data_IF_756349328622
#
_entry.id   IF_756349328622
#
_cell.length_a   1.000
_cell.length_b   1.000
_cell.length_c   1.000
_cell.angle_alpha   90.00
_cell.angle_beta   90.00
_cell.angle_gamma   90.00
#
_symmetry.space_group_name_H-M   'P 1'
#
loop_
_entity.id
_entity.type
_entity.pdbx_description
1 polymer ?
#
# COMPACT_ATOMS: atom_id res chain seq x y z
N UNK A 1 43.73 -21.44 -16.43
CA UNK A 1 42.12 -21.31 -16.79
C UNK A 1 41.34 -20.14 -16.09
N UNK A 2 41.64 -18.78 -16.06
CA UNK A 2 41.46 -18.04 -15.21
C UNK A 2 41.21 -16.22 -15.70
N UNK A 3 40.29 -16.27 -16.48
CA UNK A 3 40.05 -15.04 -16.31
C UNK A 3 38.62 -14.59 -16.64
N UNK A 4 37.91 -14.54 -16.60
CA UNK A 4 36.52 -13.83 -16.30
C UNK A 4 35.81 -13.45 -15.17
N UNK A 5 36.27 -13.02 -13.70
CA UNK A 5 35.59 -12.96 -12.74
C UNK A 5 35.70 -11.52 -12.52
N UNK A 6 36.04 -10.49 -12.59
CA UNK A 6 36.67 -9.16 -12.54
C UNK A 6 35.51 -8.28 -12.40
N UNK A 7 34.71 -8.08 -13.60
CA UNK A 7 33.90 -7.32 -14.57
C UNK A 7 32.67 -7.60 -14.06
N UNK A 8 32.42 -9.33 -13.57
CA UNK A 8 30.57 -9.06 -12.68
C UNK A 8 30.99 -8.88 -11.60
N UNK A 9 31.89 -8.85 -10.47
CA UNK A 9 31.99 -8.33 -9.52
C UNK A 9 31.26 -6.61 -9.27
N UNK A 10 31.63 -6.43 -10.04
CA UNK A 10 30.90 -4.46 -10.52
C UNK A 10 29.62 -4.34 -10.99
N UNK A 11 29.21 -5.51 -11.19
CA UNK A 11 27.82 -5.42 -12.02
C UNK A 11 27.11 -5.36 -10.65
N UNK A 12 27.41 -6.80 -10.25
CA UNK A 12 26.63 -7.74 -8.95
C UNK A 12 26.13 -6.87 -7.91
N UNK A 13 27.19 -6.15 -7.66
CA UNK A 13 27.42 -4.98 -6.34
C UNK A 13 26.46 -4.14 -6.55
N UNK A 14 26.45 -3.32 -7.40
CA UNK A 14 26.18 -2.16 -8.29
C UNK A 14 24.46 -2.81 -8.02
N UNK A 15 24.19 -3.86 -8.81
CA UNK A 15 22.50 -4.66 -8.55
C UNK A 15 22.12 -5.02 -7.39
N UNK A 16 22.83 -4.98 -6.57
CA UNK A 16 22.43 -5.49 -4.67
C UNK A 16 22.03 -4.29 -4.73
N UNK A 17 22.98 -3.16 -5.18
CA UNK A 17 22.84 -1.45 -4.01
C UNK A 17 21.44 -0.85 -4.98
N UNK A 18 21.04 -0.96 -5.98
CA UNK A 18 20.12 -0.65 -7.05
C UNK A 18 18.71 -1.17 -6.00
N UNK A 19 19.17 -2.91 -6.18
CA UNK A 19 17.64 -3.22 -5.72
C UNK A 19 17.44 -3.01 -3.99
N UNK A 20 18.34 -3.14 -3.37
CA UNK A 20 18.23 -2.44 -1.95
C UNK A 20 17.98 -1.06 -1.62
N UNK A 21 18.02 -0.40 -2.60
CA UNK A 21 17.65 0.84 -2.89
C UNK A 21 16.30 1.58 -3.04
N UNK A 22 15.49 0.54 -3.83
CA UNK A 22 14.69 0.46 -4.60
C UNK A 22 13.58 -0.03 -3.52
N UNK A 23 13.86 -1.26 -3.18
CA UNK A 23 13.36 -2.23 -1.61
C UNK A 23 12.83 -1.00 -0.78
N UNK A 24 13.88 -0.13 -0.79
CA UNK A 24 13.91 0.73 0.98
C UNK A 24 12.87 2.26 0.23
N UNK A 25 12.78 2.42 -1.05
CA UNK A 25 12.10 3.18 -1.05
C UNK A 25 10.29 2.90 -1.43
N UNK A 26 10.53 1.89 -1.48
CA UNK A 26 9.13 1.26 -2.22
C UNK A 26 8.43 0.92 -0.74
N UNK A 27 9.45 0.51 0.31
CA UNK A 27 8.92 0.38 1.72
C UNK A 27 8.50 1.89 2.53
N UNK A 28 9.14 2.75 2.09
CA UNK A 28 8.84 4.00 3.24
C UNK A 28 8.05 4.72 2.12
N UNK A 29 8.08 4.82 0.73
CA UNK A 29 7.27 5.51 0.00
C UNK A 29 5.87 4.97 0.35
N UNK A 30 5.52 3.42 0.28
CA UNK A 30 4.32 3.10 0.50
C UNK A 30 3.71 3.61 1.93
N UNK A 31 4.64 3.58 2.92
CA UNK A 31 4.46 4.32 4.13
C UNK A 31 4.20 5.30 4.39
N UNK A 32 4.80 6.46 3.67
CA UNK A 32 4.55 7.89 3.36
C UNK A 32 2.99 8.28 2.99
N UNK A 33 2.91 6.91 1.98
CA UNK A 33 1.47 7.05 1.23
C UNK A 33 0.30 7.30 1.93
N UNK A 34 0.23 6.05 2.33
CA UNK A 34 -0.86 5.27 3.44
C UNK A 34 -0.99 6.76 4.71
N UNK A 35 0.74 6.63 5.12
CA UNK A 35 0.11 8.19 6.18
C UNK A 35 -0.58 9.70 5.64
N UNK A 36 -0.25 9.72 3.90
CA UNK A 36 -0.48 11.03 3.86
C UNK A 36 -2.17 10.94 3.67
N UNK A 37 -2.48 10.01 2.52
CA UNK A 37 -3.62 9.54 2.59
C UNK A 37 -4.76 9.37 3.88
N UNK A 38 -4.47 9.00 4.90
CA UNK A 38 -4.72 8.33 6.20
C UNK A 38 -5.36 10.42 6.65
N UNK A 39 -4.31 10.99 7.28
CA UNK A 39 -4.15 12.51 7.25
C UNK A 39 -5.12 12.90 6.89
N UNK A 40 -4.96 12.92 5.21
CA UNK A 40 -6.39 13.69 4.35
C UNK A 40 -7.49 13.05 4.72
N UNK A 41 -7.79 12.08 5.47
CA UNK A 41 -9.46 11.97 5.33
C UNK A 41 -10.19 12.15 6.55
N UNK A 42 -8.89 13.37 7.47
CA UNK A 42 -9.11 14.18 8.83
C UNK A 42 -9.34 15.69 7.95
N UNK A 43 -8.35 15.74 7.47
CA UNK A 43 -8.47 17.66 6.50
C UNK A 43 -9.64 17.95 5.57
N UNK A 44 -9.92 16.69 4.72
CA UNK A 44 -10.81 17.11 3.80
C UNK A 44 -12.29 16.90 4.37
N UNK A 45 -12.62 17.27 5.17
CA UNK A 45 -14.18 17.42 5.54
C UNK A 45 -15.34 18.02 4.77
N UNK A 46 -15.58 17.10 3.82
CA UNK A 46 -16.33 17.76 3.06
C UNK A 46 -16.63 16.34 2.37
N UNK A 47 -17.07 15.17 3.29
CA UNK A 47 -17.44 13.74 2.55
C UNK A 47 -18.72 13.43 1.57
N UNK A 48 -19.75 14.35 1.91
CA UNK A 48 -20.94 14.55 1.66
C UNK A 48 -21.27 14.23 -0.21
N UNK A 49 -19.96 14.78 -1.67
CA UNK A 49 -19.85 14.42 -2.28
C UNK A 49 -19.77 12.98 -3.58
N UNK A 50 -18.74 12.47 -2.85
CA UNK A 50 -18.56 11.03 -3.49
C UNK A 50 -18.78 9.81 -2.30
N UNK A 51 -19.28 9.87 -1.67
CA UNK A 51 -20.18 8.72 -0.52
C UNK A 51 -21.59 8.24 -0.69
N UNK A 52 -22.32 9.56 -1.36
CA UNK A 52 -23.57 9.31 -1.87
C UNK A 52 -24.00 8.16 -2.72
N UNK A 53 -23.12 7.55 -3.46
CA UNK A 53 -23.46 6.49 -4.71
C UNK A 53 -23.09 5.42 -5.26
N UNK A 54 -22.43 4.47 -3.80
CA UNK A 54 -21.87 3.56 -3.42
C UNK A 54 -22.68 2.50 -2.93
N UNK A 55 -23.83 1.75 -3.28
CA UNK A 55 -24.73 0.70 -2.71
C UNK A 55 -23.81 -0.23 -1.97
N UNK A 56 -22.63 -0.66 -1.97
CA UNK A 56 -21.63 -1.58 -0.89
C UNK A 56 -21.13 -1.23 0.75
N UNK A 57 -21.91 -0.15 0.43
CA UNK A 57 -21.49 0.78 2.22
C UNK A 57 -22.68 1.52 2.29
N UNK A 58 -23.89 1.11 1.91
CA UNK A 58 -25.18 1.82 2.39
C UNK A 58 -25.74 1.38 4.01
N UNK A 59 -25.60 -0.03 4.12
CA UNK A 59 -25.60 -0.79 5.40
C UNK A 59 -24.70 -0.37 6.71
N UNK A 60 -23.75 -0.19 6.31
CA UNK A 60 -22.97 0.55 7.69
C UNK A 60 -22.98 2.00 7.82
N UNK A 61 -23.65 3.06 6.93
CA UNK A 61 -24.48 4.06 7.04
C UNK A 61 -25.72 3.81 7.93
N UNK A 62 -26.15 3.21 7.77
CA UNK A 62 -27.96 2.69 9.15
C UNK A 62 -27.38 2.56 10.10
N UNK A 63 -25.59 2.32 10.80
CA UNK A 63 -25.40 2.44 11.82
C UNK A 63 -23.85 3.65 12.34
N UNK A 64 -23.21 4.04 11.41
CA UNK A 64 -22.42 4.92 11.48
C UNK A 64 -22.48 5.81 10.42
N UNK A 65 -21.94 7.26 11.22
CA UNK A 65 -22.47 8.08 9.84
C UNK A 65 -20.71 8.28 9.13
N UNK A 66 -20.83 9.19 7.58
CA UNK A 66 -19.60 8.54 6.66
C UNK A 66 -18.25 9.06 7.25
N UNK A 67 -18.99 10.28 7.60
CA UNK A 67 -17.49 11.35 8.58
C UNK A 67 -16.59 9.81 9.43
N UNK A 68 -17.65 9.52 10.42
CA UNK A 68 -17.36 8.31 11.39
C UNK A 68 -16.18 6.62 10.77
N UNK A 69 -16.66 6.31 9.39
CA UNK A 69 -16.45 5.63 8.53
C UNK A 69 -14.97 5.99 8.18
N UNK A 70 -14.71 7.53 6.91
CA UNK A 70 -13.89 7.93 6.67
C UNK A 70 -12.98 8.37 8.14
N UNK A 71 -13.12 8.29 8.88
CA UNK A 71 -11.87 8.74 10.47
C UNK A 71 -11.61 7.47 10.43
N UNK A 72 -12.25 6.52 10.82
CA UNK A 72 -11.91 5.13 11.38
C UNK A 72 -10.19 4.25 10.46
N UNK A 73 -10.91 4.68 9.20
CA UNK A 73 -10.20 4.23 7.40
C UNK A 73 -8.97 4.95 7.48
N UNK A 74 -8.65 6.30 7.81
CA UNK A 74 -8.06 7.00 8.14
C UNK A 74 -6.80 6.41 9.05
N UNK A 75 -7.95 6.79 10.15
CA UNK A 75 -6.89 5.79 11.47
C UNK A 75 -6.20 4.54 11.02
N UNK A 76 -6.98 3.33 10.69
CA UNK A 76 -6.12 2.34 9.77
C UNK A 76 -5.05 2.55 8.63
N UNK A 77 -5.04 3.66 8.01
CA UNK A 77 -4.08 3.94 7.09
C UNK A 77 -3.08 4.31 7.96
N UNK A 78 -3.35 5.34 8.79
CA UNK A 78 -1.88 5.74 9.57
C UNK A 78 -1.47 4.46 10.65
N UNK A 79 -2.10 3.78 11.04
CA UNK A 79 -1.49 2.73 11.96
C UNK A 79 -0.80 2.10 11.02
N UNK A 80 -1.24 1.30 9.68
CA UNK A 80 -0.76 0.40 8.63
C UNK A 80 0.77 0.89 8.25
N UNK A 81 0.71 2.22 8.64
CA UNK A 81 2.12 3.16 7.95
C UNK A 81 3.25 3.46 8.95
N UNK A 82 2.77 3.31 9.91
CA UNK A 82 3.33 3.08 10.87
C UNK A 82 4.24 1.62 11.46
N UNK A 83 3.43 1.15 11.29
CA UNK A 83 3.91 -0.71 11.17
C UNK A 83 4.80 -0.96 10.32
N UNK A 84 4.29 -0.53 8.75
CA UNK A 84 5.10 -0.62 7.96
C UNK A 84 6.59 -0.04 7.97
N UNK A 85 6.38 1.18 8.59
CA UNK A 85 7.70 1.36 8.48
C UNK A 85 8.82 1.15 10.00
N UNK A 86 8.33 0.45 10.66
CA UNK A 86 8.97 -0.27 11.82
C UNK A 86 10.04 -1.59 11.29
N UNK A 87 9.45 -2.02 10.20
CA UNK A 87 10.60 -3.51 9.85
C UNK A 87 11.61 -3.36 10.26
N UNK A 88 12.38 -2.24 10.08
CA UNK A 88 14.32 -2.48 10.78
C UNK A 88 14.41 -3.40 11.97
N UNK A 89 13.30 -3.21 13.24
CA UNK A 89 13.64 -3.02 14.18
C UNK A 89 12.17 -4.42 14.58
N UNK A 90 11.16 -4.58 13.86
CA UNK A 90 10.66 -5.01 14.63
C UNK A 90 9.54 -5.58 13.06
N UNK A 91 10.34 -6.57 12.99
CA UNK A 91 9.49 -7.49 11.74
C UNK A 91 8.47 -8.12 11.43
N UNK A 92 7.92 -8.62 13.02
CA UNK A 92 6.54 -9.18 12.85
C UNK A 92 5.76 -8.06 13.38
N UNK A 93 6.02 -6.81 13.23
CA UNK A 93 4.93 -5.70 13.64
C UNK A 93 4.48 -5.73 12.07
N UNK A 94 5.67 -5.34 11.19
CA UNK A 94 5.90 -4.90 9.80
C UNK A 94 4.92 -6.56 8.94
N UNK A 95 5.08 -6.98 9.51
CA UNK A 95 3.69 -8.08 8.76
C UNK A 95 2.42 -7.91 8.87
N UNK A 96 2.03 -7.29 10.34
CA UNK A 96 0.49 -7.27 10.68
C UNK A 96 0.30 -5.83 9.74
N UNK A 97 1.08 -4.69 9.70
CA UNK A 97 1.32 -3.42 9.11
C UNK A 97 0.67 -3.70 7.76
N UNK A 98 1.93 -4.49 7.23
CA UNK A 98 1.68 -4.81 5.48
C UNK A 98 0.19 -5.62 5.00
N UNK A 99 -0.03 -6.57 5.65
CA UNK A 99 -1.79 -7.31 5.81
C UNK A 99 -2.70 -5.93 5.98
N UNK A 100 -2.76 -5.33 7.36
CA UNK A 100 -3.83 -4.26 6.72
C UNK A 100 -3.50 -3.46 6.14
N UNK A 101 -2.52 -2.96 5.15
CA UNK A 101 -2.82 -2.35 3.92
C UNK A 101 -3.23 -3.28 2.92
N UNK A 102 -2.70 -3.91 2.88
CA UNK A 102 -3.55 -5.19 1.50
C UNK A 102 -5.31 -4.73 1.73
N UNK A 103 -5.75 -5.69 2.75
CA UNK A 103 -7.23 -4.86 2.89
C UNK A 103 -7.34 -3.85 2.36
N UNK A 104 -7.16 -2.50 3.48
CA UNK A 104 -7.29 -1.44 3.41
C UNK A 104 -7.24 -1.65 1.22
N UNK A 105 -6.14 -1.29 0.39
CA UNK A 105 -6.40 -1.08 -0.71
C UNK A 105 -7.08 -2.48 -1.37
N UNK A 106 -7.62 -3.37 -0.72
CA UNK A 106 -8.69 -4.29 -1.67
C UNK A 106 -9.98 -4.04 -1.61
N UNK A 107 -10.47 -3.03 -0.18
CA UNK A 107 -11.68 -2.18 -0.09
C UNK A 107 -11.54 -1.24 -1.17
N UNK A 108 -10.34 -0.08 -1.51
CA UNK A 108 -10.22 1.05 -2.51
C UNK A 108 -10.43 0.48 -3.93
N UNK A 109 -9.35 -0.96 -4.21
CA UNK A 109 -9.86 -1.33 -5.74
C UNK A 109 -11.05 -1.64 -5.85
N UNK A 110 -11.96 -2.28 -5.11
CA UNK A 110 -12.98 -2.31 -5.10
C UNK A 110 -14.11 -1.43 -5.99
N UNK A 111 -13.91 -0.39 -5.20
CA UNK A 111 -14.77 0.82 -5.92
C UNK A 111 -14.33 1.06 -7.39
N UNK A 112 -13.11 0.42 -7.81
CA UNK A 112 -13.17 0.20 -9.70
C UNK A 112 -14.37 -0.65 -10.68
N UNK A 113 -15.10 -1.56 -9.69
CA UNK A 113 -16.12 -2.13 -10.15
C UNK A 113 -17.15 -1.95 -9.73
N UNK A 114 -17.68 -1.04 -8.54
CA UNK A 114 -18.40 -1.30 -7.46
C UNK A 114 -19.54 0.27 -8.01
N UNK A 115 -18.24 1.25 -8.31
CA UNK A 115 -18.78 2.94 -8.27
C UNK A 115 -19.16 2.87 -9.50
N UNK A 116 -20.15 3.61 -9.48
CA UNK A 116 -20.70 4.13 -10.81
C UNK A 116 -20.27 5.56 -11.28
N UNK A 117 -19.46 5.93 -12.61
CA UNK A 117 -18.60 6.83 -12.74
C UNK A 117 -17.04 6.89 -12.83
N UNK A 118 -17.14 5.66 -12.55
CA UNK A 118 -14.92 4.97 -12.96
C UNK A 118 -15.21 5.22 -13.94
N UNK A 119 -16.13 4.64 -15.45
CA UNK A 119 -15.47 4.24 -16.56
C UNK A 119 -16.78 5.42 -17.35
N UNK A 120 -16.10 6.22 -17.84
CA UNK A 120 -16.94 7.28 -18.75
C UNK A 120 -17.19 7.16 -19.91
N UNK A 121 -16.85 6.20 -20.80
CA UNK A 121 -16.89 5.80 -22.02
C UNK A 121 -16.19 4.13 -22.42
N UNK A 122 -16.32 3.91 -23.58
CA UNK A 122 -15.36 2.87 -24.10
C UNK A 122 -14.67 3.50 -25.32
N UNK A 123 -13.01 3.28 -25.67
CA UNK A 123 -12.93 3.30 -26.45
C UNK A 123 -12.46 2.05 -27.72
N UNK A 124 -13.87 1.59 -28.38
CA UNK A 124 -13.79 0.51 -28.71
C UNK A 124 -14.31 -0.79 -28.10
N UNK A 125 -13.06 -1.00 -27.32
CA UNK A 125 -13.07 -2.17 -26.28
C UNK A 125 -12.74 -2.08 -25.06
N UNK A 126 -11.81 -0.86 -24.84
CA UNK A 126 -11.30 -0.54 -23.62
C UNK A 126 -11.95 0.32 -22.83
N UNK A 127 -12.46 0.12 -21.73
CA UNK A 127 -13.16 1.35 -20.93
C UNK A 127 -12.27 2.75 -20.25
N UNK A 128 -12.54 3.74 -21.03
CA UNK A 128 -12.20 4.63 -20.75
C UNK A 128 -12.25 5.83 -19.19
N UNK A 129 -11.36 5.28 -18.34
CA UNK A 129 -11.42 5.50 -16.92
C UNK A 129 -11.48 7.06 -16.30
N UNK A 130 -12.31 7.70 -15.78
CA UNK A 130 -12.42 8.98 -14.97
C UNK A 130 -11.40 9.29 -14.72
N UNK A 131 -10.82 10.72 -14.83
CA UNK A 131 -9.45 11.46 -13.91
C UNK A 131 -9.64 11.20 -12.55
N UNK A 132 -11.01 11.17 -12.26
CA UNK A 132 -11.43 10.79 -10.53
C UNK A 132 -12.63 9.73 -10.45
N UNK A 133 -12.97 9.27 -10.17
CA UNK A 133 -11.99 8.62 -9.03
C UNK A 133 -11.25 7.07 -10.33
N UNK A 134 -11.62 6.94 -11.35
CA UNK A 134 -10.95 5.45 -12.18
C UNK A 134 -9.54 5.65 -12.26
N UNK A 135 -8.76 6.80 -12.62
CA UNK A 135 -7.21 6.86 -12.83
C UNK A 135 -6.88 6.88 -11.62
N UNK A 136 -7.30 7.76 -10.47
CA UNK A 136 -6.58 7.12 -9.23
C UNK A 136 -6.52 6.10 -8.51
N UNK A 137 -7.33 5.32 -8.65
CA UNK A 137 -7.47 4.06 -8.05
C UNK A 137 -6.82 3.18 -8.92
N UNK A 138 -6.23 3.54 -9.92
CA UNK A 138 -4.98 2.28 -10.62
C UNK A 138 -4.06 2.36 -10.09
N UNK A 139 -2.89 3.63 -9.24
CA UNK A 139 -1.85 3.78 -8.72
C UNK A 139 -2.53 2.94 -7.46
N UNK A 140 -3.27 2.68 -6.85
CA UNK A 140 -3.68 1.77 -5.82
C UNK A 140 -3.32 0.32 -5.67
N UNK A 141 -3.57 -0.16 -7.21
CA UNK A 141 -2.80 -1.65 -7.35
C UNK A 141 -1.45 -1.80 -7.01
N UNK A 142 -0.33 -0.54 -7.73
CA UNK A 142 0.87 -0.76 -7.05
C UNK A 142 0.81 -0.55 -5.96
N UNK A 143 0.38 0.37 -5.64
CA UNK A 143 0.69 0.07 -3.99
C UNK A 143 0.17 -0.88 -2.87
N UNK A 144 -1.28 -1.63 -3.45
CA UNK A 144 -0.92 -3.71 -3.22
C UNK A 144 0.30 -4.02 -3.33
N UNK A 145 0.90 -4.06 -4.73
CA UNK A 145 1.88 -5.06 -5.25
C UNK A 145 3.32 -4.96 -4.00
N UNK A 146 3.45 -3.72 -3.68
CA UNK A 146 4.65 -2.82 -3.12
C UNK A 146 3.97 -3.52 -1.44
N UNK A 147 2.38 -3.66 -0.83
CA UNK A 147 2.34 -4.09 0.05
C UNK A 147 2.54 -5.44 0.57
N UNK A 148 2.05 -6.40 -0.74
CA UNK A 148 2.50 -7.99 -1.00
C UNK A 148 3.76 -7.98 -0.76
N UNK A 149 4.72 -7.37 -1.49
CA UNK A 149 6.10 -7.28 -1.27
C UNK A 149 6.64 -7.33 -0.23
N UNK A 150 6.40 -6.03 0.64
CA UNK A 150 6.80 -5.98 2.27
C UNK A 150 5.73 -6.49 3.01
N UNK A 151 5.04 -7.56 2.70
CA UNK A 151 4.47 -8.76 4.01
C UNK A 151 5.50 -9.86 3.47
N UNK A 152 5.79 -9.71 2.35
CA UNK A 152 6.79 -11.64 2.33
C UNK A 152 8.39 -11.22 2.95
N UNK A 153 8.89 -9.99 2.50
CA UNK A 153 10.37 -9.51 2.99
C UNK A 153 9.94 -9.28 4.50
N UNK A 154 8.98 -8.63 5.62
CA UNK A 154 8.60 -8.73 6.51
C UNK A 154 8.79 -9.98 7.84
N UNK A 155 7.82 -11.38 6.66
CA UNK A 155 8.20 -12.62 7.00
C UNK A 155 9.21 -13.27 6.67
N UNK A 156 9.99 -12.66 6.06
CA UNK A 156 11.59 -13.56 6.03
C UNK A 156 12.19 -13.33 7.11
N UNK A 157 12.25 -11.65 7.56
CA UNK A 157 13.28 -11.01 8.21
C UNK A 157 12.23 -11.85 9.77
N UNK A 158 11.01 -11.68 9.64
CA UNK A 158 10.63 -12.52 11.17
C UNK A 158 10.89 -13.79 11.22
N UNK A 159 10.67 -14.73 10.35
CA UNK A 159 11.45 -15.97 10.47
C UNK A 159 13.05 -16.60 10.11
N UNK A 160 13.28 -15.64 9.88
CA UNK A 160 15.47 -15.58 10.06
C UNK A 160 15.47 -15.97 11.66
N UNK A 161 16.20 -17.19 11.92
CA UNK A 161 16.69 -17.54 13.16
C UNK A 161 17.28 -16.09 14.07
N UNK A 162 16.90 -15.82 14.81
CA UNK A 162 17.74 -14.93 15.79
C UNK A 162 19.23 -15.25 15.83
N UNK A 163 19.98 -14.99 15.04
CA UNK A 163 21.02 -14.63 15.15
C UNK A 163 21.90 -14.17 16.19
N UNK A 164 22.38 -15.01 17.34
CA UNK A 164 22.90 -15.07 18.37
C UNK A 164 23.29 -13.62 18.77
N UNK A 165 22.13 -12.78 19.14
CA UNK A 165 22.33 -11.35 19.51
C UNK A 165 22.59 -11.51 21.01
N UNK A 166 24.46 -11.93 21.37
CA UNK A 166 24.79 -11.54 22.60
C UNK A 166 25.94 -12.49 22.99
N UNK A 167 26.86 -12.44 22.01
CA UNK A 167 28.08 -12.29 22.86
C UNK A 167 28.97 -10.72 22.58
N UNK A 168 28.56 -9.79 23.63
CA UNK A 168 29.82 -9.19 23.78
C UNK A 168 29.29 -8.41 25.47
#
# INVERSE_FOLDING_TARGET
MTVSTVAGSGYDRAATALTQVGENFARYGLALVLAWIGVGKYVKMDAKVLIAHSPLMSWIFDFFSATTVARALGTMEIVAAILIAVRPVWPRVSVAGSALAIVLFCGTLSFLFTTPGVVVGHAVVIPVLSAQPGQFLLKDLVLMGVAIWTLGDSLRAALAPAATKGIR
#
